data_IF_916411359395
#
_entry.id   IF_916411359395
#
_cell.length_a   1.000
_cell.length_b   1.000
_cell.length_c   1.000
_cell.angle_alpha   90.00
_cell.angle_beta   90.00
_cell.angle_gamma   90.00
#
_symmetry.space_group_name_H-M   'P 1'
#
loop_
_entity.id
_entity.type
_entity.pdbx_description
1 polymer ?
#
# COMPACT_ATOMS: atom_id res chain seq x y z
N UNK A 1 -1.45 -10.26 18.02
CA UNK A 1 -1.62 -10.43 16.73
C UNK A 1 -2.41 -10.91 16.47
N UNK A 2 -3.75 -11.13 15.59
CA UNK A 2 -4.57 -12.06 15.26
C UNK A 2 -4.68 -12.48 13.83
N UNK A 3 -4.94 -11.68 12.69
CA UNK A 3 -4.70 -11.85 11.29
C UNK A 3 -4.18 -10.42 10.86
N UNK A 4 -3.33 -10.47 9.65
CA UNK A 4 -2.91 -9.55 8.82
C UNK A 4 -3.51 -9.82 7.31
N UNK A 5 -3.83 -8.51 6.92
CA UNK A 5 -4.00 -8.58 5.28
C UNK A 5 -3.48 -7.63 3.97
N UNK A 6 -2.51 -8.38 3.05
CA UNK A 6 -1.91 -8.00 1.86
C UNK A 6 -2.86 -7.38 1.13
N UNK A 7 -2.39 -5.55 1.24
CA UNK A 7 -2.95 -4.69 -0.04
C UNK A 7 -1.39 -4.64 -0.70
N UNK A 8 -1.79 -4.89 -2.04
CA UNK A 8 -1.14 -4.37 -3.35
C UNK A 8 -1.08 -3.22 -3.61
N UNK A 9 -0.45 -1.91 -3.44
CA UNK A 9 -0.49 -0.44 -3.53
C UNK A 9 0.24 -0.65 -4.92
N UNK A 10 -0.20 0.22 -5.60
CA UNK A 10 0.37 1.12 -6.98
C UNK A 10 -0.79 1.80 -7.58
N UNK A 11 -0.54 2.96 -8.68
CA UNK A 11 -1.24 4.19 -9.00
C UNK A 11 -3.28 3.76 -9.44
N UNK A 12 -3.24 2.54 -9.58
CA UNK A 12 -4.79 2.08 -9.64
C UNK A 12 -5.70 1.68 -7.85
N UNK A 13 -4.39 1.74 -7.48
CA UNK A 13 -5.10 1.35 -5.82
C UNK A 13 -3.88 1.68 -4.59
N UNK A 14 -4.31 3.34 -4.12
CA UNK A 14 -3.43 4.11 -3.48
C UNK A 14 -3.29 4.02 -1.99
N UNK A 15 -3.14 4.71 -1.28
CA UNK A 15 -3.16 4.89 0.31
C UNK A 15 -4.27 5.23 0.53
N UNK A 16 -4.88 6.34 -0.55
CA UNK A 16 -6.42 7.01 -0.36
C UNK A 16 -7.45 5.41 -0.15
N UNK A 17 -7.27 4.95 -1.16
CA UNK A 17 -8.19 3.66 -1.49
C UNK A 17 -7.73 2.98 -0.72
N UNK A 18 -6.63 2.24 -0.03
CA UNK A 18 -6.74 1.71 0.99
C UNK A 18 -7.20 1.76 1.87
N UNK A 19 -7.60 3.11 2.64
CA UNK A 19 -7.64 4.34 3.53
C UNK A 19 -9.27 3.86 3.23
N UNK A 20 -9.63 3.74 2.70
CA UNK A 20 -11.25 3.30 2.39
C UNK A 20 -12.00 2.25 2.65
N UNK A 21 -11.08 1.19 2.44
CA UNK A 21 -11.48 -0.40 2.65
C UNK A 21 -10.97 -1.13 4.46
N UNK A 22 -10.72 0.49 5.17
CA UNK A 22 -10.07 0.02 6.38
C UNK A 22 -11.43 0.09 7.27
N UNK A 23 -12.19 0.05 7.34
CA UNK A 23 -13.22 -0.18 8.27
C UNK A 23 -13.99 -1.51 7.74
N UNK A 24 -14.17 -1.93 6.43
CA UNK A 24 -14.36 -3.10 6.04
C UNK A 24 -13.24 -4.04 6.64
N UNK A 25 -12.34 -4.03 6.81
CA UNK A 25 -11.18 -4.71 7.10
C UNK A 25 -11.54 -4.81 8.46
N UNK A 26 -11.62 -4.01 9.23
CA UNK A 26 -11.48 -4.14 10.61
C UNK A 26 -13.16 -5.02 11.29
N UNK A 27 -14.09 -4.68 10.55
CA UNK A 27 -15.46 -5.39 10.44
C UNK A 27 -15.10 -7.07 10.14
N UNK A 28 -14.08 -7.27 9.33
CA UNK A 28 -14.06 -8.75 8.64
C UNK A 28 -13.35 -9.13 10.28
N UNK A 29 -12.29 -8.24 11.06
CA UNK A 29 -11.54 -8.87 12.11
C UNK A 29 -9.96 -8.73 11.97
N UNK A 30 -9.83 -8.10 10.48
CA UNK A 30 -8.72 -7.93 10.28
C UNK A 30 -8.05 -6.79 11.42
N UNK A 31 -6.40 -7.36 11.82
CA UNK A 31 -5.70 -6.19 12.60
C UNK A 31 -4.62 -5.48 12.42
N UNK A 32 -3.55 -6.35 11.48
CA UNK A 32 -2.38 -5.43 11.01
C UNK A 32 -2.96 -5.24 8.93
N UNK A 33 -2.48 -4.82 8.54
CA UNK A 33 -2.44 -4.69 6.96
C UNK A 33 -0.64 -4.61 6.51
N UNK A 34 -0.75 -5.39 5.79
CA UNK A 34 0.69 -5.75 5.02
C UNK A 34 0.51 -4.91 3.82
N UNK A 35 1.43 -3.93 3.56
CA UNK A 35 1.29 -3.18 2.21
C UNK A 35 2.42 -3.86 1.28
N UNK A 36 2.29 -3.59 0.36
CA UNK A 36 3.44 -3.43 -0.64
C UNK A 36 4.41 -2.41 -0.74
N UNK A 37 5.81 -2.55 -0.78
CA UNK A 37 6.83 -1.26 -0.52
C UNK A 37 6.26 -0.06 -0.93
N UNK A 38 6.37 0.77 -0.17
CA UNK A 38 5.72 2.28 0.03
C UNK A 38 7.05 3.88 -0.39
N UNK A 39 8.01 3.19 -0.48
CA UNK A 39 9.26 4.17 -1.50
C UNK A 39 8.71 4.30 -2.93
N UNK A 40 9.66 5.22 -3.14
CA UNK A 40 9.48 5.39 -4.82
C UNK A 40 9.86 4.34 -5.65
N UNK A 41 9.14 3.88 -6.80
CA UNK A 41 9.82 2.93 -7.58
C UNK A 41 9.75 3.77 -8.74
N UNK A 42 10.06 2.67 -10.28
CA UNK A 42 10.12 3.25 -10.95
C UNK A 42 9.04 3.87 -11.69
N UNK A 43 8.91 4.92 -12.59
CA UNK A 43 7.11 5.51 -12.86
C UNK A 43 6.09 4.13 -13.61
N UNK A 44 5.23 3.74 -12.85
CA UNK A 44 4.32 2.80 -13.96
C UNK A 44 4.40 1.99 -12.89
N UNK A 45 5.18 1.48 -12.02
CA UNK A 45 5.13 0.31 -11.39
C UNK A 45 4.01 -0.56 -10.65
N UNK A 46 3.84 -1.36 -10.84
CA UNK A 46 2.40 -2.20 -10.24
C UNK A 46 2.98 -2.72 -9.13
N UNK A 47 3.93 -3.07 -8.36
CA UNK A 47 4.49 -3.90 -7.42
C UNK A 47 5.26 -3.24 -6.34
N UNK A 48 6.44 -2.22 -6.77
CA UNK A 48 7.03 -1.08 -6.16
C UNK A 48 8.36 -1.59 -5.61
N UNK A 49 8.83 -3.44 -6.12
CA UNK A 49 10.17 -3.82 -6.01
C UNK A 49 11.13 -2.92 -6.46
N UNK A 50 11.20 -2.55 -7.38
CA UNK A 50 11.56 -1.67 -8.45
C UNK A 50 12.33 -0.35 -7.43
N UNK A 51 12.86 -0.38 -6.94
CA UNK A 51 12.52 0.92 -6.16
C UNK A 51 14.09 2.18 -6.87
N UNK A 52 13.87 3.09 -7.06
CA UNK A 52 14.44 4.52 -7.70
C UNK A 52 14.72 5.63 -6.46
N UNK A 53 14.57 5.45 -5.38
CA UNK A 53 14.60 6.60 -4.41
C UNK A 53 14.47 6.04 -2.80
N UNK A 54 15.35 5.47 -2.25
CA UNK A 54 15.36 5.03 -0.34
C UNK A 54 14.58 6.21 0.21
N UNK A 55 14.78 7.62 0.17
CA UNK A 55 14.52 8.68 0.83
C UNK A 55 12.88 9.34 0.43
N UNK A 56 12.24 8.91 -0.11
CA UNK A 56 11.12 9.16 -0.91
C UNK A 56 9.79 7.79 -0.78
N UNK A 57 9.02 8.57 0.22
CA UNK A 57 7.51 8.10 -0.25
C UNK A 57 7.26 8.13 -1.76
N UNK A 58 6.70 7.01 -2.58
CA UNK A 58 5.99 6.96 -3.59
C UNK A 58 4.94 7.80 -3.92
N UNK A 59 5.22 9.27 -5.03
CA UNK A 59 4.31 10.24 -5.24
C UNK A 59 3.03 9.25 -5.86
N UNK A 60 3.46 8.12 -6.57
CA UNK A 60 2.21 7.59 -7.18
C UNK A 60 1.28 7.13 -6.43
N UNK A 61 1.20 6.41 -5.04
CA UNK A 61 0.50 6.29 -4.05
C UNK A 61 0.25 7.14 -2.96
N UNK A 62 0.17 8.33 -3.50
CA UNK A 62 0.05 9.60 -2.69
C UNK A 62 0.69 10.16 -1.65
N UNK A 63 1.94 10.11 -1.85
CA UNK A 63 3.19 11.01 -1.35
C UNK A 63 4.42 10.98 -1.87
#
# INVERSE_FOLDING_TARGET
MTATYRLQLHSGFTFADAADIVPYLADLGVTHLYLSPVLQAAQGSQHGYDLVDHARVSSELGG
#
